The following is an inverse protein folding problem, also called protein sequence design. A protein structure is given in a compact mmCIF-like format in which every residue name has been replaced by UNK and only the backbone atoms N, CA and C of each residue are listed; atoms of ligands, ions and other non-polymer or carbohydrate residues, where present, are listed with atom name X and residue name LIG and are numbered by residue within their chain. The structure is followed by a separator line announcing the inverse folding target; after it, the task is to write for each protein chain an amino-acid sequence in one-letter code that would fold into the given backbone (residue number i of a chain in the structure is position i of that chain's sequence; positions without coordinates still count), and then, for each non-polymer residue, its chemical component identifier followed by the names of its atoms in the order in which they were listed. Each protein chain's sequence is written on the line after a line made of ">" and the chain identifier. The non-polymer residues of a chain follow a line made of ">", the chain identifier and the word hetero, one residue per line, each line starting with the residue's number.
data_IF_229352143802
#
_entry.id   IF_229352143802
#
_cell.length_a   1.000
_cell.length_b   1.000
_cell.length_c   1.000
_cell.angle_alpha   90.00
_cell.angle_beta   90.00
_cell.angle_gamma   90.00
#
_symmetry.space_group_name_H-M   'P 1'
#
loop_
_entity.id
_entity.type
_entity.pdbx_description
1 polymer ?
#
# COMPACT_ATOMS: atom_id res chain seq x y z
N UNK A 1 -15.87 -34.30 7.01
CA UNK A 1 -16.04 -33.43 6.12
C UNK A 1 -14.98 -32.25 5.46
N UNK A 2 -14.60 -32.37 4.64
CA UNK A 2 -13.24 -31.34 4.07
C UNK A 2 -14.21 -30.08 3.54
N UNK A 3 -13.59 -28.79 4.30
CA UNK A 3 -13.88 -27.50 3.21
C UNK A 3 -12.48 -27.84 2.84
N UNK A 4 -11.97 -27.51 1.78
CA UNK A 4 -11.25 -26.80 0.85
C UNK A 4 -11.34 -25.17 0.86
N UNK A 5 -10.33 -24.32 1.61
CA UNK A 5 -10.94 -23.05 0.96
C UNK A 5 -9.54 -23.14 0.13
N UNK A 6 -9.57 -22.67 -1.68
CA UNK A 6 -9.17 -22.20 -2.52
C UNK A 6 -9.17 -21.01 -2.68
N UNK A 7 -8.91 -20.28 -2.18
CA UNK A 7 -8.74 -18.49 -2.75
C UNK A 7 -7.47 -18.01 -3.56
N UNK A 8 -8.37 -18.53 -4.91
CA UNK A 8 -7.11 -17.69 -6.10
C UNK A 8 -8.24 -16.89 -6.15
N UNK A 9 -7.90 -15.25 -6.54
CA UNK A 9 -8.02 -14.04 -7.48
C UNK A 9 -7.21 -13.21 -6.23
N UNK A 10 -6.19 -12.45 -7.04
CA UNK A 10 -6.21 -11.33 -7.70
C UNK A 10 -5.08 -10.87 -8.61
N UNK A 11 -6.00 -10.46 -9.74
CA UNK A 11 -5.43 -9.06 -10.34
C UNK A 11 -6.34 -7.85 -10.96
N UNK A 12 -6.26 -7.14 -10.24
CA UNK A 12 -6.84 -6.00 -10.29
C UNK A 12 -5.68 -4.58 -10.08
N UNK A 13 -5.08 -4.52 -11.32
CA UNK A 13 -4.14 -3.72 -11.41
C UNK A 13 -4.25 -2.02 -11.87
N UNK A 14 -5.07 -1.36 -11.06
CA UNK A 14 -4.94 0.01 -11.09
C UNK A 14 -3.62 0.54 -10.83
N UNK A 15 -3.04 0.86 -11.55
CA UNK A 15 -1.53 2.02 -11.84
C UNK A 15 -2.08 3.26 -12.23
N UNK A 16 -2.13 4.36 -11.61
CA UNK A 16 -2.40 5.28 -11.65
C UNK A 16 -1.34 5.81 -10.47
N UNK A 17 -0.09 5.87 -11.26
CA UNK A 17 1.16 7.05 -10.75
C UNK A 17 2.00 7.53 -11.72
N UNK A 18 1.54 8.54 -11.65
CA UNK A 18 2.75 9.17 -12.47
C UNK A 18 4.21 9.22 -12.07
N UNK A 19 5.02 9.54 -13.08
CA UNK A 19 6.60 9.38 -13.16
C UNK A 19 7.06 10.39 -14.26
N UNK A 20 8.38 10.88 -14.28
CA UNK A 20 8.62 12.24 -14.67
C UNK A 20 8.94 12.44 -15.72
N UNK A 21 9.25 13.72 -16.81
CA UNK A 21 9.91 14.20 -17.90
C UNK A 21 11.05 13.59 -18.36
N UNK A 22 11.07 12.69 -18.64
CA UNK A 22 12.05 13.28 -20.35
C UNK A 22 12.15 12.75 -21.30
N UNK A 23 11.55 13.02 -22.54
CA UNK A 23 12.03 12.66 -23.75
C UNK A 23 10.48 11.40 -24.37
N UNK A 24 9.88 11.61 -25.08
CA UNK A 24 9.05 11.66 -26.12
C UNK A 24 9.09 12.84 -26.84
N UNK A 25 10.09 12.94 -28.34
CA UNK A 25 10.40 13.50 -29.35
C UNK A 25 9.07 12.36 -29.97
N UNK A 26 7.53 12.93 -29.82
CA UNK A 26 6.74 13.11 -30.60
C UNK A 26 5.67 13.99 -30.17
N UNK A 27 4.83 14.51 -30.86
CA UNK A 27 4.11 16.07 -30.70
C UNK A 27 2.95 15.43 -30.41
N UNK A 28 2.49 16.27 -28.74
CA UNK A 28 1.21 16.07 -28.19
C UNK A 28 0.28 16.07 -28.67
N UNK A 29 0.37 17.43 -29.92
CA UNK A 29 -0.54 17.80 -31.17
C UNK A 29 -1.22 16.61 -31.93
N UNK A 30 -0.88 15.30 -31.80
CA UNK A 30 -1.57 14.56 -32.53
C UNK A 30 -2.05 13.17 -31.85
N UNK A 31 -2.21 13.47 -30.99
CA UNK A 31 -2.38 12.24 -30.13
C UNK A 31 -4.52 12.27 -30.41
N UNK A 32 -4.91 11.35 -31.32
CA UNK A 32 -6.43 11.52 -31.61
C UNK A 32 -7.24 11.85 -30.01
N UNK A 33 -7.34 10.73 -29.39
CA UNK A 33 -8.00 10.93 -28.05
C UNK A 33 -7.59 12.36 -27.42
N UNK A 34 -6.47 13.13 -27.19
CA UNK A 34 -6.66 14.68 -26.62
C UNK A 34 -7.41 15.66 -27.66
N UNK A 35 -7.13 15.39 -29.22
CA UNK A 35 -8.26 16.65 -29.82
C UNK A 35 -9.63 16.19 -29.61
N UNK A 36 -9.95 15.16 -29.58
CA UNK A 36 -11.76 14.59 -29.11
C UNK A 36 -12.16 15.02 -27.50
N UNK A 37 -10.82 15.00 -27.10
CA UNK A 37 -10.98 15.46 -25.58
C UNK A 37 -11.01 17.30 -25.34
N UNK A 38 -9.91 17.80 -25.86
CA UNK A 38 -9.81 19.31 -26.13
C UNK A 38 -11.57 19.59 -27.07
N UNK A 39 -11.65 18.90 -28.22
CA UNK A 39 -13.43 19.45 -28.62
C UNK A 39 -14.36 19.52 -27.97
N UNK A 40 -14.29 18.28 -26.79
CA UNK A 40 -15.22 17.96 -25.97
C UNK A 40 -15.58 18.85 -24.99
N UNK A 41 -14.24 19.50 -24.91
CA UNK A 41 -14.25 20.85 -23.52
C UNK A 41 -14.58 21.97 -24.02
N UNK A 42 -14.14 22.13 -25.49
CA UNK A 42 -14.40 23.09 -26.03
C UNK A 42 -16.13 23.47 -26.45
N UNK A 43 -16.56 22.53 -26.64
CA UNK A 43 -18.38 22.40 -27.05
C UNK A 43 -19.04 22.17 -25.87
N UNK A 44 -18.35 22.06 -24.66
CA UNK A 44 -18.73 22.15 -23.51
C UNK A 44 -18.93 23.66 -23.08
N UNK A 45 -17.58 24.45 -23.27
CA UNK A 45 -17.78 25.76 -22.89
C UNK A 45 -18.65 26.52 -23.92
N UNK A 46 -18.67 26.16 -25.09
CA UNK A 46 -19.54 26.94 -25.78
C UNK A 46 -21.25 26.89 -25.51
N UNK A 47 -21.46 25.75 -24.88
CA UNK A 47 -22.59 25.09 -24.94
C UNK A 47 -23.08 26.28 -23.36
N UNK A 48 -22.35 26.05 -22.23
CA UNK A 48 -22.24 26.65 -21.29
C UNK A 48 -22.68 28.19 -21.14
N UNK A 49 -21.93 28.75 -22.41
CA UNK A 49 -22.30 30.57 -22.76
C UNK A 49 -23.08 30.32 -23.07
N UNK A 50 -23.62 29.58 -24.08
CA UNK A 50 -25.24 29.89 -24.43
C UNK A 50 -26.46 29.83 -23.48
N UNK A 51 -25.69 28.42 -22.95
CA UNK A 51 -27.21 28.41 -21.53
C UNK A 51 -27.07 29.75 -20.57
N UNK A 52 -25.87 30.25 -20.71
CA UNK A 52 -25.55 31.74 -19.52
C UNK A 52 -26.32 32.57 -20.61
N UNK A 53 -26.77 32.80 -21.83
CA UNK A 53 -26.91 34.01 -22.72
C UNK A 53 -28.59 33.88 -22.34
N UNK A 54 -29.53 32.14 -22.26
CA UNK A 54 -30.64 32.23 -22.38
C UNK A 54 -31.48 32.35 -21.46
N UNK A 55 -30.70 32.57 -20.45
CA UNK A 55 -31.68 33.00 -18.33
C UNK A 55 -30.92 33.99 -18.28
N UNK A 56 -31.33 34.76 -18.20
CA UNK A 56 -30.93 36.41 -17.13
C UNK A 56 -31.44 36.11 -15.75
N UNK A 57 -31.77 35.00 -15.67
CA UNK A 57 -32.19 34.56 -14.17
C UNK A 57 -30.95 33.90 -13.86
N UNK A 58 -29.99 34.34 -13.34
CA UNK A 58 -28.93 33.94 -12.65
C UNK A 58 -28.75 34.22 -11.07
N UNK A 59 -28.95 33.13 -10.25
CA UNK A 59 -28.51 33.11 -8.78
C UNK A 59 -27.49 33.38 -9.35
N UNK A 60 -26.56 34.68 -8.17
CA UNK A 60 -25.24 35.15 -8.65
C UNK A 60 -23.93 34.21 -8.81
N UNK A 61 -23.76 34.31 -10.15
CA UNK A 61 -22.54 33.06 -9.51
C UNK A 61 -21.69 33.12 -8.42
N UNK A 62 -21.21 34.12 -7.97
CA UNK A 62 -20.44 34.07 -7.03
C UNK A 62 -21.04 33.65 -5.63
N UNK A 63 -22.61 33.73 -5.45
CA UNK A 63 -23.76 33.02 -4.29
C UNK A 63 -23.02 31.43 -4.36
N UNK A 64 -23.76 31.04 -6.07
CA UNK A 64 -23.00 29.16 -5.97
C UNK A 64 -22.00 28.99 -5.40
N UNK A 65 -20.80 29.64 -5.77
CA UNK A 65 -19.43 29.50 -5.79
C UNK A 65 -19.44 29.25 -4.31
N UNK A 66 -20.17 30.29 -3.49
CA UNK A 66 -19.78 30.38 -2.29
C UNK A 66 -20.22 29.34 -1.39
N UNK A 67 -21.31 28.77 -1.95
CA UNK A 67 -22.06 27.60 -1.31
C UNK A 67 -21.60 26.44 -1.57
N UNK A 68 -20.65 26.07 -2.89
CA UNK A 68 -20.01 24.92 -3.16
C UNK A 68 -19.04 25.05 -2.65
N UNK A 69 -17.99 26.44 -2.34
CA UNK A 69 -16.65 26.02 -1.42
C UNK A 69 -17.29 25.75 0.06
N UNK A 70 -18.29 26.24 0.54
CA UNK A 70 -19.05 25.63 1.72
C UNK A 70 -18.95 24.49 1.77
N UNK A 71 -19.67 23.82 0.82
CA UNK A 71 -19.80 21.99 0.87
C UNK A 71 -18.47 21.40 0.54
N UNK A 72 -17.93 22.00 -0.18
CA UNK A 72 -16.34 20.98 -0.22
C UNK A 72 -15.50 21.03 1.21
N UNK A 73 -15.86 21.76 1.77
CA UNK A 73 -14.68 22.30 2.93
C UNK A 73 -15.89 21.46 4.34
N UNK A 74 -17.17 21.31 4.55
CA UNK A 74 -17.64 20.56 4.80
C UNK A 74 -17.98 19.28 4.72
N UNK A 75 -17.82 19.33 3.21
CA UNK A 75 -17.37 17.26 2.92
C UNK A 75 -15.88 17.11 3.52
N UNK A 76 -14.72 18.10 3.07
CA UNK A 76 -13.36 17.59 3.63
C UNK A 76 -13.83 17.37 4.82
N UNK A 77 -13.82 18.13 5.74
CA UNK A 77 -14.32 18.08 7.31
C UNK A 77 -14.18 16.38 8.14
N UNK A 78 -15.51 16.64 7.09
CA UNK A 78 -16.41 14.93 7.52
C UNK A 78 -15.53 13.51 6.84
N UNK A 79 -15.15 14.10 5.55
CA UNK A 79 -14.09 13.14 5.04
C UNK A 79 -12.39 12.87 6.34
N UNK A 80 -11.91 13.98 6.62
CA UNK A 80 -10.84 13.73 7.60
C UNK A 80 -11.17 13.33 9.11
N UNK A 81 -12.77 13.32 9.79
CA UNK A 81 -12.83 13.13 10.79
C UNK A 81 -13.44 11.28 10.74
N UNK A 82 -14.10 10.98 9.60
CA UNK A 82 -14.10 9.46 9.26
C UNK A 82 -12.64 8.98 8.95
N UNK A 83 -11.71 9.70 7.91
CA UNK A 83 -10.23 9.14 8.40
C UNK A 83 -9.89 8.90 9.89
N UNK A 84 -9.93 9.80 10.41
CA UNK A 84 -9.66 9.91 12.06
C UNK A 84 -10.03 8.78 12.58
N UNK A 85 -11.13 8.64 12.06
CA UNK A 85 -12.24 7.46 13.49
C UNK A 85 -11.48 6.21 12.28
N UNK A 86 -11.50 5.83 10.97
CA UNK A 86 -11.19 4.71 11.39
C UNK A 86 -9.95 4.78 11.57
N UNK A 87 -8.73 5.24 11.15
CA UNK A 87 -7.37 4.97 11.58
C UNK A 87 -7.19 4.86 12.94
N UNK A 88 -8.04 5.73 13.84
CA UNK A 88 -8.63 5.06 15.61
C UNK A 88 -8.94 3.32 15.70
N UNK A 89 -9.76 3.05 15.10
CA UNK A 89 -10.48 1.79 15.06
C UNK A 89 -9.42 0.77 14.44
N UNK A 90 -8.50 0.98 13.69
CA UNK A 90 -7.28 0.13 13.12
C UNK A 90 -6.34 -0.23 14.14
N UNK A 91 -5.81 1.31 15.03
CA UNK A 91 -4.98 1.02 16.14
C UNK A 91 -5.71 0.18 17.20
N UNK A 92 -6.98 0.39 17.30
CA UNK A 92 -7.53 -0.61 18.48
C UNK A 92 -7.77 -1.51 18.10
N UNK A 93 -7.79 -2.45 16.97
CA UNK A 93 -7.86 -3.17 16.60
C UNK A 93 -6.32 -4.57 16.55
N UNK A 94 -5.45 -3.22 16.32
CA UNK A 94 -4.28 -3.89 16.79
C UNK A 94 -3.46 -4.00 17.52
N UNK A 95 -4.05 -2.98 18.65
CA UNK A 95 -3.63 -2.94 20.33
C UNK A 95 -4.56 -4.47 20.77
N UNK A 96 -5.67 -4.48 20.19
CA UNK A 96 -6.38 -6.01 20.63
C UNK A 96 -5.70 -7.20 20.26
N UNK A 97 -5.06 -7.30 18.64
CA UNK A 97 -4.71 -8.50 18.48
C UNK A 97 -2.94 -8.49 18.99
N UNK A 98 -2.46 -7.43 19.75
CA UNK A 98 -1.33 -7.48 20.33
C UNK A 98 -1.80 -8.15 21.24
N UNK A 99 -2.49 -7.97 22.38
CA UNK A 99 -2.59 -8.44 23.85
C UNK A 99 -3.83 -9.74 23.54
N UNK A 100 -3.63 -10.27 22.56
CA UNK A 100 -4.34 -11.41 22.41
C UNK A 100 -4.10 -12.55 23.06
N UNK A 101 -4.67 -13.65 23.46
CA UNK A 101 -3.61 -14.53 24.61
C UNK A 101 -3.88 -15.35 23.33
N UNK A 102 -2.42 -15.90 23.41
CA UNK A 102 -1.87 -17.15 22.40
C UNK A 102 -0.59 -17.37 22.43
N UNK A 103 0.02 -18.73 22.01
CA UNK A 103 1.50 -18.86 21.45
C UNK A 103 2.44 -17.89 21.24
N UNK A 104 3.28 -17.31 21.59
CA UNK A 104 4.20 -16.51 20.78
C UNK A 104 5.10 -17.00 20.35
N UNK A 105 5.01 -18.16 19.58
CA UNK A 105 6.45 -18.73 19.06
C UNK A 105 6.41 -18.33 17.25
N UNK A 106 7.90 -18.97 16.98
CA UNK A 106 7.83 -18.84 15.52
C UNK A 106 7.82 -20.03 14.89
N UNK A 107 6.55 -20.58 13.94
CA UNK A 107 6.01 -21.79 13.71
C UNK A 107 7.49 -22.76 12.73
N UNK A 108 7.45 -23.64 13.88
CA UNK A 108 8.07 -25.21 13.90
C UNK A 108 9.05 -25.31 12.49
N UNK A 109 8.40 -25.31 11.22
CA UNK A 109 8.63 -24.66 10.06
C UNK A 109 10.20 -23.99 9.96
N UNK A 110 9.94 -22.87 10.68
CA UNK A 110 11.03 -21.87 10.50
C UNK A 110 12.71 -22.53 10.48
N UNK A 111 13.33 -22.37 9.74
CA UNK A 111 14.91 -22.56 9.66
C UNK A 111 15.53 -21.89 11.12
N UNK A 112 16.20 -22.32 11.52
CA UNK A 112 17.12 -21.78 12.00
C UNK A 112 17.87 -20.10 11.57
N UNK A 113 18.00 -19.10 11.97
CA UNK A 113 18.81 -18.43 11.58
C UNK A 113 20.75 -18.09 12.00
N UNK A 114 21.43 -19.13 11.09
CA UNK A 114 22.99 -19.41 11.45
C UNK A 114 23.11 -17.85 12.20
N UNK A 115 23.98 -18.20 13.18
CA UNK A 115 24.59 -16.99 13.80
C UNK A 115 24.10 -15.45 14.31
N UNK A 116 22.72 -16.23 14.22
CA UNK A 116 21.92 -15.10 14.94
C UNK A 116 21.38 -15.65 16.64
N UNK A 117 22.45 -14.78 17.51
CA UNK A 117 22.26 -15.19 19.09
C UNK A 117 20.82 -13.92 19.60
N UNK A 118 19.48 -14.61 19.55
CA UNK A 118 18.62 -14.59 20.56
C UNK A 118 18.66 -13.35 21.55
N UNK A 119 18.22 -12.00 21.22
CA UNK A 119 18.11 -11.01 22.21
C UNK A 119 17.44 -11.21 23.37
N UNK A 120 16.58 -13.01 23.81
CA UNK A 120 15.42 -13.15 24.69
C UNK A 120 14.35 -14.06 23.41
N UNK A 121 13.27 -14.26 24.23
CA UNK A 121 12.05 -15.00 23.16
C UNK A 121 11.23 -14.09 22.34
N UNK A 122 10.56 -14.86 21.63
CA UNK A 122 9.72 -13.93 20.87
C UNK A 122 9.07 -13.20 21.27
N UNK A 123 8.60 -12.05 20.50
CA UNK A 123 7.14 -11.22 21.08
C UNK A 123 6.65 -10.83 20.41
N UNK A 124 5.11 -10.09 20.42
CA UNK A 124 4.23 -9.91 19.39
C UNK A 124 4.84 -8.27 19.29
N UNK A 125 4.67 -7.54 18.52
CA UNK A 125 4.88 -6.03 17.82
C UNK A 125 4.17 -6.01 17.04
N UNK A 126 3.88 -4.50 16.62
CA UNK A 126 3.46 -4.21 15.14
C UNK A 126 4.35 -3.47 14.34
N UNK A 127 4.50 -4.40 13.07
CA UNK A 127 5.03 -4.14 12.26
C UNK A 127 4.15 -3.73 10.83
N UNK A 128 4.93 -2.85 10.43
CA UNK A 128 3.86 -2.56 9.13
C UNK A 128 2.54 -2.46 9.31
N UNK A 129 1.73 -2.06 10.31
CA UNK A 129 0.36 -2.13 10.72
C UNK A 129 -0.01 -3.75 10.99
N UNK A 130 0.48 -4.48 10.92
CA UNK A 130 -0.13 -5.81 11.03
C UNK A 130 1.13 -6.13 12.67
N UNK A 131 0.30 -7.18 13.45
CA UNK A 131 0.51 -7.55 14.30
C UNK A 131 2.00 -9.12 13.83
N UNK A 132 3.03 -9.10 14.24
CA UNK A 132 4.07 -10.14 13.82
C UNK A 132 4.42 -10.47 14.70
N UNK A 133 4.84 -12.32 15.37
CA UNK A 133 5.51 -12.19 15.87
C UNK A 133 7.47 -12.31 15.77
N UNK A 134 8.17 -11.36 16.56
CA UNK A 134 9.38 -10.61 16.18
C UNK A 134 10.27 -11.41 16.94
N UNK A 135 11.75 -12.14 16.43
CA UNK A 135 12.96 -12.40 17.51
C UNK A 135 13.76 -11.71 17.58
N UNK A 136 14.11 -11.25 18.38
CA UNK A 136 15.08 -10.06 17.81
C UNK A 136 16.45 -10.12 18.80
N UNK A 137 17.55 -10.25 18.36
CA UNK A 137 18.83 -10.56 18.02
C UNK A 137 20.06 -10.12 18.01
N UNK A 138 21.00 -10.71 17.96
CA UNK A 138 22.43 -9.48 17.42
C UNK A 138 22.93 -11.15 16.78
N UNK A 139 24.18 -10.42 15.59
CA UNK A 139 24.83 -11.03 14.94
C UNK A 139 26.29 -10.91 14.21
N UNK A 140 27.27 -11.52 14.69
CA UNK A 140 29.01 -11.28 14.18
C UNK A 140 28.50 -10.98 12.52
N UNK A 141 27.56 -11.36 11.81
CA UNK A 141 27.58 -11.35 10.33
C UNK A 141 26.79 -9.96 9.99
N UNK A 142 27.26 -9.52 8.62
CA UNK A 142 26.50 -8.55 7.95
C UNK A 142 24.78 -8.64 7.71
N UNK A 143 24.26 -7.79 7.24
CA UNK A 143 22.33 -8.52 7.34
C UNK A 143 22.33 -9.31 5.54
N UNK A 144 22.79 -9.11 5.43
CA UNK A 144 23.49 -10.20 3.89
C UNK A 144 23.79 -11.17 3.70
N UNK A 145 25.05 -11.08 4.97
CA UNK A 145 25.30 -12.73 4.99
C UNK A 145 24.42 -13.18 6.26
N UNK A 146 23.64 -12.89 6.94
CA UNK A 146 22.69 -13.13 7.25
C UNK A 146 21.56 -13.93 6.46
N UNK A 147 21.00 -12.58 5.90
CA UNK A 147 19.79 -13.53 4.28
C UNK A 147 20.26 -14.81 3.79
N UNK A 148 21.30 -14.36 3.20
CA UNK A 148 22.12 -15.59 2.52
C UNK A 148 22.10 -16.87 3.19
N UNK A 149 22.45 -17.06 4.53
CA UNK A 149 23.03 -18.08 5.15
C UNK A 149 21.31 -18.67 5.80
N UNK A 150 20.15 -17.42 6.10
CA UNK A 150 19.04 -18.28 6.37
C UNK A 150 18.56 -18.63 5.24
N UNK A 151 18.47 -18.13 3.75
CA UNK A 151 18.13 -18.56 2.70
C UNK A 151 18.74 -20.19 2.67
N UNK A 152 19.67 -20.44 2.53
CA UNK A 152 20.39 -21.90 2.59
C UNK A 152 20.12 -22.59 3.35
N UNK A 153 20.16 -22.32 4.43
CA UNK A 153 18.97 -23.21 5.41
C UNK A 153 17.56 -23.69 5.03
N UNK A 154 16.85 -22.24 4.05
CA UNK A 154 15.23 -22.63 3.79
C UNK A 154 15.67 -23.75 2.74
N UNK A 155 16.84 -23.35 1.68
CA UNK A 155 16.69 -24.51 0.67
C UNK A 155 17.29 -25.69 1.36
N UNK A 156 17.75 -25.82 2.27
CA UNK A 156 18.33 -27.31 2.94
C UNK A 156 17.13 -28.04 3.50
N UNK A 157 15.95 -27.24 4.12
CA UNK A 157 14.77 -27.86 4.55
C UNK A 157 13.82 -28.35 3.45
N UNK A 158 14.27 -28.28 1.81
CA UNK A 158 13.52 -28.87 1.12
C UNK A 158 12.06 -29.12 1.41
N UNK A 159 11.34 -28.80 1.82
CA UNK A 159 10.11 -28.50 2.34
C UNK A 159 9.65 -27.02 1.82
N UNK A 160 10.53 -26.19 1.74
CA UNK A 160 9.81 -24.18 1.92
C UNK A 160 10.37 -23.83 0.27
N UNK A 161 9.27 -22.76 -0.24
CA UNK A 161 9.46 -22.32 -1.13
C UNK A 161 10.00 -20.78 -0.45
N UNK A 162 11.37 -19.94 -1.52
CA UNK A 162 11.84 -19.10 -1.13
C UNK A 162 11.59 -17.51 -2.01
N UNK A 163 11.43 -16.90 -1.23
CA UNK A 163 11.71 -15.78 -2.20
C UNK A 163 13.13 -14.31 -1.50
N UNK A 164 13.87 -13.88 -2.17
CA UNK A 164 14.50 -12.57 -1.14
C UNK A 164 14.63 -11.24 -1.91
N UNK A 165 13.77 -10.76 -1.00
CA UNK A 165 13.93 -8.90 -1.60
C UNK A 165 14.96 -8.10 -1.06
N UNK A 166 15.57 -7.68 -1.70
CA UNK A 166 17.16 -6.90 -1.31
C UNK A 166 16.97 -6.08 -1.85
N UNK A 167 16.81 -4.79 -0.20
CA UNK A 167 16.08 -3.57 -0.45
C UNK A 167 17.25 -2.77 0.21
N UNK A 168 17.88 -1.26 -0.29
CA UNK A 168 18.83 -0.53 0.36
C UNK A 168 18.02 0.86 0.50
N UNK A 169 17.57 1.21 0.91
CA UNK A 169 17.42 3.08 1.24
C UNK A 169 18.22 3.76 2.62
N UNK A 170 18.49 5.17 1.93
CA UNK A 170 19.75 5.99 2.10
C UNK A 170 20.74 4.85 3.46
N UNK A 171 21.60 3.69 2.31
CA UNK A 171 22.68 3.16 3.14
C UNK A 171 22.03 2.17 4.22
N UNK A 172 20.42 2.02 4.51
CA UNK A 172 20.10 0.76 5.44
C UNK A 172 19.89 -0.38 4.42
N UNK A 173 20.68 -1.01 4.94
CA UNK A 173 20.78 -2.78 3.87
C UNK A 173 19.53 -2.76 4.31
N UNK A 174 18.40 -3.41 3.87
CA UNK A 174 17.13 -4.50 4.86
C UNK A 174 16.79 -5.45 3.67
N UNK A 175 17.04 -6.85 4.13
CA UNK A 175 16.96 -7.82 3.59
C UNK A 175 15.49 -8.83 3.81
N UNK A 176 14.64 -9.00 3.07
CA UNK A 176 13.20 -9.86 3.10
C UNK A 176 13.38 -11.07 2.51
N UNK A 177 13.32 -12.02 3.41
CA UNK A 177 13.22 -13.36 2.59
C UNK A 177 11.79 -13.86 3.37
N UNK A 178 11.38 -14.32 2.32
CA UNK A 178 9.74 -14.86 2.24
C UNK A 178 9.85 -16.50 2.23
N UNK A 179 9.44 -16.80 2.82
CA UNK A 179 9.40 -18.60 3.36
C UNK A 179 7.88 -19.15 3.55
N UNK A 180 7.56 -20.33 2.86
CA UNK A 180 6.32 -20.59 2.56
C UNK A 180 6.54 -22.16 2.49
N UNK A 181 5.85 -22.95 3.32
CA UNK A 181 5.51 -24.63 3.09
C UNK A 181 5.12 -24.66 1.71
N UNK A 182 5.81 -26.19 1.22
CA UNK A 182 4.91 -26.25 -0.21
C UNK A 182 4.06 -27.09 0.42
N UNK A 183 2.53 -26.90 0.07
CA UNK A 183 1.62 -27.99 0.39
C UNK A 183 1.74 -28.89 -0.89
#
# INVERSE_FOLDING_TARGET
>A
MHLQTRLFSFLVITRLFFTPLLRAQDNPLNDPDLKEMLKEAQDMQKEAKERQKQNPTSQDPKKKLADMLSQAKEEEARQEEKEKREKEKLQAALKKQLDAPGPVVLPDWTPATPELKAAGAPARKIVDDQVKIVQTGTSSLTPEKIADSWGAAATAANNLNQSLNKINVNGKITRILFLRTRT
#
